data_IF_315546615950
#
_entry.id   IF_315546615950
#
_cell.length_a   1.000
_cell.length_b   1.000
_cell.length_c   1.000
_cell.angle_alpha   90.00
_cell.angle_beta   90.00
_cell.angle_gamma   90.00
#
_symmetry.space_group_name_H-M   'P 1'
#
loop_
_entity.id
_entity.type
_entity.pdbx_description
1 polymer ?
#
# COMPACT_ATOMS: atom_id res chain seq x y z
N UNK A 1 37.64 31.81 30.81
CA UNK A 1 36.52 32.24 29.76
C UNK A 1 36.24 31.25 29.31
N UNK A 2 35.56 30.19 28.99
CA UNK A 2 35.45 29.24 27.56
C UNK A 2 34.43 29.40 27.15
N UNK A 3 34.78 29.50 25.87
CA UNK A 3 33.31 29.67 24.53
C UNK A 3 32.62 28.69 24.52
N UNK A 4 31.21 28.96 25.22
CA UNK A 4 30.54 27.88 24.94
C UNK A 4 29.82 27.87 23.38
N UNK A 5 30.98 26.75 22.61
CA UNK A 5 30.40 26.14 21.75
C UNK A 5 28.96 25.58 21.59
N UNK A 6 28.13 26.97 20.64
CA UNK A 6 26.99 27.20 20.17
C UNK A 6 26.49 25.70 19.05
N UNK A 7 26.51 24.65 20.01
CA UNK A 7 26.03 23.56 19.03
C UNK A 7 25.20 23.76 17.89
N UNK A 8 25.50 23.68 16.68
CA UNK A 8 24.93 23.57 15.40
C UNK A 8 23.74 22.53 15.47
N UNK A 9 23.48 21.59 16.70
CA UNK A 9 22.35 20.73 16.26
C UNK A 9 20.79 21.18 16.61
N UNK A 10 20.65 22.60 16.29
CA UNK A 10 19.55 22.97 15.57
C UNK A 10 18.71 21.46 15.30
N UNK A 11 18.11 20.62 15.92
CA UNK A 11 17.15 19.99 15.18
C UNK A 11 16.30 20.33 14.46
N UNK A 12 16.56 20.06 13.17
CA UNK A 12 16.32 20.56 11.60
C UNK A 12 14.22 20.45 11.92
N UNK A 13 13.60 21.29 11.98
CA UNK A 13 12.15 21.81 12.04
C UNK A 13 11.46 20.36 10.93
N UNK A 14 12.07 20.19 10.06
CA UNK A 14 11.95 19.27 9.09
C UNK A 14 12.03 17.90 9.18
N UNK A 15 12.57 17.10 10.08
CA UNK A 15 13.16 16.32 10.29
C UNK A 15 12.12 14.89 11.09
N UNK A 16 10.99 15.11 10.37
CA UNK A 16 10.13 13.79 10.92
C UNK A 16 9.16 13.27 9.28
N UNK A 17 9.86 12.64 8.91
CA UNK A 17 9.64 12.65 7.41
C UNK A 17 8.76 11.43 7.43
N UNK A 18 8.45 10.60 8.86
CA UNK A 18 7.70 9.31 8.83
C UNK A 18 6.44 10.24 8.02
N UNK A 19 5.79 11.24 9.07
CA UNK A 19 4.38 11.88 8.65
C UNK A 19 4.15 12.44 7.17
N UNK A 20 5.23 12.48 6.63
CA UNK A 20 5.04 12.86 5.12
C UNK A 20 4.58 11.67 4.24
N UNK A 21 3.63 12.24 3.49
CA UNK A 21 3.03 11.43 2.17
C UNK A 21 3.84 11.05 1.49
N UNK A 22 3.88 9.82 0.90
CA UNK A 22 4.52 9.15 0.15
C UNK A 22 4.38 10.32 -1.79
N UNK A 23 5.66 10.49 -1.95
CA UNK A 23 6.49 10.04 -2.34
C UNK A 23 7.55 11.19 -1.65
N UNK A 24 7.27 11.62 -0.74
CA UNK A 24 8.05 13.08 -0.05
C UNK A 24 8.89 12.08 1.05
N UNK A 25 8.22 10.92 1.77
CA UNK A 25 8.64 10.55 2.96
C UNK A 25 8.81 8.61 2.69
N UNK A 26 9.93 8.60 3.88
CA UNK A 26 10.34 7.17 3.17
C UNK A 26 9.74 6.28 2.79
N UNK A 27 9.37 4.89 2.42
CA UNK A 27 8.19 4.17 2.37
C UNK A 27 7.94 3.39 3.18
N UNK A 28 7.10 2.54 3.36
CA UNK A 28 6.91 2.11 5.01
C UNK A 28 7.79 1.07 4.83
N UNK A 29 8.11 0.47 4.13
CA UNK A 29 9.42 -0.69 3.98
C UNK A 29 10.69 -0.18 4.14
N UNK A 30 11.18 1.00 4.20
CA UNK A 30 12.21 1.50 5.01
C UNK A 30 13.06 1.50 5.95
N UNK A 31 13.94 0.91 6.43
CA UNK A 31 14.70 0.88 7.62
C UNK A 31 15.02 2.13 8.33
N UNK A 32 15.10 3.04 7.57
CA UNK A 32 15.28 4.94 7.93
C UNK A 32 14.11 4.90 8.73
N UNK A 33 13.06 4.89 9.08
CA UNK A 33 11.48 4.84 9.36
C UNK A 33 11.75 4.36 11.08
N UNK A 34 12.47 2.70 10.94
CA UNK A 34 12.44 2.44 12.78
C UNK A 34 13.79 3.07 13.14
N UNK A 35 14.71 3.64 12.67
CA UNK A 35 16.09 4.12 12.62
C UNK A 35 14.99 5.41 13.26
N UNK A 36 14.68 6.42 12.70
CA UNK A 36 13.83 7.32 12.86
C UNK A 36 13.12 7.71 14.38
N UNK A 37 12.34 6.57 14.27
CA UNK A 37 11.44 6.09 15.30
C UNK A 37 12.11 6.26 16.86
N UNK A 38 13.62 5.22 16.48
CA UNK A 38 14.01 4.96 17.70
C UNK A 38 14.90 5.51 18.17
N UNK A 39 15.33 6.80 17.29
CA UNK A 39 16.27 8.03 17.09
C UNK A 39 15.02 8.87 18.18
N UNK A 40 13.79 9.07 18.14
CA UNK A 40 13.34 9.75 18.47
C UNK A 40 12.75 9.28 20.01
N UNK A 41 12.45 8.39 20.10
CA UNK A 41 11.59 7.68 21.58
C UNK A 41 12.97 7.41 22.22
N UNK A 42 14.74 7.81 21.91
CA UNK A 42 15.74 7.69 23.06
C UNK A 42 15.65 9.35 23.24
N UNK A 43 15.39 10.22 22.61
CA UNK A 43 15.22 11.81 23.42
C UNK A 43 14.08 11.82 24.03
N UNK A 44 13.05 11.31 24.38
CA UNK A 44 11.90 11.30 25.36
C UNK A 44 12.11 10.82 26.67
N UNK A 45 11.49 11.94 27.60
CA UNK A 45 11.67 11.33 28.75
C UNK A 45 10.27 9.89 29.32
N UNK A 46 11.00 8.83 29.40
CA UNK A 46 9.86 7.74 29.77
C UNK A 46 8.94 8.49 30.80
N UNK A 47 9.29 8.98 32.00
CA UNK A 47 8.77 9.34 32.93
C UNK A 47 7.46 10.15 33.06
N UNK A 48 7.78 10.98 32.43
CA UNK A 48 6.42 12.02 31.93
C UNK A 48 5.93 12.76 30.74
N UNK A 49 5.82 11.68 29.60
CA UNK A 49 5.80 12.44 28.61
C UNK A 49 5.01 11.29 28.00
N UNK A 50 3.95 11.14 28.78
CA UNK A 50 2.72 9.92 27.95
C UNK A 50 1.84 10.74 26.69
N UNK A 51 2.28 12.06 26.53
CA UNK A 51 1.67 12.61 25.48
C UNK A 51 2.22 12.80 24.26
N UNK A 52 3.78 12.53 24.18
CA UNK A 52 4.92 12.87 23.68
C UNK A 52 4.45 11.18 23.06
N UNK A 53 4.77 10.28 23.63
CA UNK A 53 4.70 8.53 23.06
C UNK A 53 3.11 8.51 22.22
N UNK A 54 2.26 9.19 23.32
CA UNK A 54 1.48 8.82 22.03
C UNK A 54 0.92 9.32 20.77
N UNK A 55 1.40 10.69 20.80
CA UNK A 55 2.31 11.59 19.31
C UNK A 55 2.34 10.91 18.59
N UNK A 56 3.56 10.28 18.84
CA UNK A 56 5.04 9.68 18.20
C UNK A 56 4.34 7.84 17.38
N UNK A 57 3.46 7.84 18.60
CA UNK A 57 2.95 6.13 18.10
C UNK A 57 1.78 6.50 16.97
N UNK A 58 0.88 7.94 17.30
CA UNK A 58 -0.14 7.94 16.43
C UNK A 58 0.25 8.62 15.11
N UNK A 59 1.35 9.33 14.65
CA UNK A 59 2.28 9.73 13.78
C UNK A 59 2.16 8.75 13.29
N UNK A 60 2.98 7.70 13.65
CA UNK A 60 3.39 6.24 12.80
C UNK A 60 2.08 5.87 12.22
N UNK A 61 1.32 5.42 13.35
CA UNK A 61 -0.10 5.36 12.63
C UNK A 61 -0.77 6.12 11.48
N UNK A 62 -0.67 7.22 11.75
CA UNK A 62 -1.48 7.84 10.76
C UNK A 62 -0.27 8.02 9.05
N UNK A 63 0.90 7.80 9.40
CA UNK A 63 1.89 7.08 8.21
C UNK A 63 1.63 6.13 7.60
N UNK A 64 0.69 5.26 8.10
CA UNK A 64 0.27 3.33 7.22
C UNK A 64 -0.70 3.51 6.82
N UNK A 65 -1.74 4.76 7.70
CA UNK A 65 -3.11 4.95 7.15
C UNK A 65 -3.23 5.74 5.64
N UNK A 66 -2.16 6.59 5.92
CA UNK A 66 -2.08 7.35 4.87
C UNK A 66 -1.50 6.70 3.11
N UNK A 67 -0.06 5.98 3.40
CA UNK A 67 0.24 5.40 2.57
C UNK A 67 -0.40 4.38 1.83
N UNK A 68 -1.78 3.56 2.88
CA UNK A 68 -2.91 2.65 1.70
C UNK A 68 -3.78 3.17 1.61
N UNK A 69 -4.07 4.81 1.81
CA UNK A 69 -5.11 5.79 1.68
C UNK A 69 -4.44 6.50 -0.05
N UNK A 70 -3.26 6.48 -0.27
CA UNK A 70 -2.48 6.44 -1.78
C UNK A 70 -2.38 5.59 -2.51
N UNK A 71 -2.04 4.20 -2.09
CA UNK A 71 -1.87 2.67 -2.72
C UNK A 71 -3.58 2.72 -3.31
N UNK A 72 -4.80 2.65 -2.69
CA UNK A 72 -6.02 2.37 -2.98
C UNK A 72 -6.42 3.55 -4.69
N UNK A 73 -5.88 4.47 -4.03
CA UNK A 73 -6.03 5.49 -4.97
C UNK A 73 -5.46 5.53 -6.47
N UNK A 74 -3.60 5.35 -6.40
CA UNK A 74 -3.30 4.62 -7.15
C UNK A 74 -3.82 3.74 -8.04
N UNK A 75 -3.84 2.48 -7.17
CA UNK A 75 -4.58 1.06 -7.78
C UNK A 75 -5.45 1.12 -8.87
N UNK A 76 -6.80 2.57 -8.31
CA UNK A 76 -8.15 2.85 -8.69
C UNK A 76 -7.64 3.61 -10.27
N UNK A 77 -6.91 4.35 -10.24
CA UNK A 77 -6.36 5.13 -11.23
C UNK A 77 -5.69 4.27 -12.76
N UNK A 78 -5.21 3.51 -12.13
CA UNK A 78 -4.16 2.55 -12.91
C UNK A 78 -4.91 1.22 -13.74
N UNK A 79 -6.31 1.14 -12.54
CA UNK A 79 -7.23 -0.29 -12.91
C UNK A 79 -8.29 0.61 -13.85
N UNK A 80 -8.42 1.94 -14.01
CA UNK A 80 -9.45 2.80 -14.67
C UNK A 80 -8.39 2.85 -15.88
N UNK A 81 -7.73 3.12 -15.62
CA UNK A 81 -6.35 3.52 -17.42
C UNK A 81 -6.72 2.16 -17.92
N UNK A 82 -6.22 0.87 -17.47
CA UNK A 82 -5.88 -0.28 -18.16
C UNK A 82 -7.33 -0.72 -18.91
N UNK A 83 -9.03 -0.50 -18.01
CA UNK A 83 -10.11 -0.30 -18.52
C UNK A 83 -10.40 0.21 -20.01
N UNK A 84 -9.93 1.58 -19.86
CA UNK A 84 -9.44 2.40 -21.11
C UNK A 84 -8.85 2.24 -22.35
N UNK A 85 -7.55 1.64 -22.16
CA UNK A 85 -7.00 1.04 -22.97
C UNK A 85 -7.41 0.01 -23.38
N UNK A 86 -7.65 -1.08 -22.58
CA UNK A 86 -8.54 -2.36 -23.12
C UNK A 86 -9.80 -1.83 -23.83
N UNK A 87 -10.70 -0.87 -24.11
CA UNK A 87 -11.84 -0.92 -24.58
C UNK A 87 -11.62 -0.04 -26.02
N UNK A 88 -10.24 0.62 -25.54
CA UNK A 88 -10.01 1.39 -27.04
C UNK A 88 -9.64 0.02 -28.09
N UNK A 89 -8.05 -0.97 -27.64
CA UNK A 89 -7.42 -1.59 -27.81
C UNK A 89 -8.72 -2.69 -28.62
N UNK A 90 -9.76 -2.77 -27.85
CA UNK A 90 -10.89 -3.90 -27.90
C UNK A 90 -11.40 -3.23 -29.35
N UNK A 91 -12.24 -1.73 -29.07
CA UNK A 91 -12.88 -1.37 -30.54
C UNK A 91 -11.90 -1.55 -31.73
N UNK A 92 -10.98 -1.56 -31.71
CA UNK A 92 -9.92 -1.05 -32.77
C UNK A 92 -10.15 -2.57 -33.13
N UNK A 93 -9.64 -3.53 -32.94
CA UNK A 93 -9.21 -4.89 -32.58
C UNK A 93 -10.06 -5.35 -33.28
N UNK A 94 -11.95 -5.26 -32.96
CA UNK A 94 -13.12 -5.50 -33.78
C UNK A 94 -13.35 -4.73 -34.94
N UNK A 95 -13.11 -3.31 -34.85
CA UNK A 95 -13.77 -2.65 -36.43
C UNK A 95 -12.83 -2.68 -37.75
N UNK A 96 -11.46 -3.05 -37.14
CA UNK A 96 -10.41 -3.31 -38.37
C UNK A 96 -10.96 -4.59 -39.13
N UNK A 97 -11.59 -5.69 -38.86
CA UNK A 97 -11.86 -6.90 -39.42
C UNK A 97 -13.19 -6.36 -40.20
N UNK A 98 -14.11 -5.69 -39.76
CA UNK A 98 -15.41 -5.18 -39.82
C UNK A 98 -15.00 -4.38 -41.64
N UNK A 99 -14.27 -3.57 -40.86
CA UNK A 99 -13.85 -2.75 -42.21
C UNK A 99 -13.32 -2.63 -43.53
N UNK A 100 -12.49 -4.00 -43.16
CA UNK A 100 -11.96 -4.96 -44.34
C UNK A 100 -12.88 -5.49 -45.15
N UNK A 101 -14.00 -5.80 -44.91
CA UNK A 101 -15.03 -6.47 -45.79
C UNK A 101 -15.72 -5.48 -46.40
N UNK A 102 -15.74 -4.23 -45.68
CA UNK A 102 -16.46 -3.38 -46.90
C UNK A 102 -15.15 -2.08 -47.66
N UNK A 103 -14.27 -2.35 -46.94
CA UNK A 103 -13.62 -1.37 -48.42
C UNK A 103 -12.80 -2.34 -49.05
N UNK A 104 -13.03 -1.96 -50.61
CA UNK A 104 -12.54 -2.99 -51.55
C UNK A 104 -10.81 -2.49 -51.45
N UNK A 105 -10.10 -1.92 -51.15
CA UNK A 105 -8.71 -1.60 -51.69
C UNK A 105 -8.04 -0.88 -50.57
N UNK A 106 -7.65 -2.33 -49.30
CA UNK A 106 -7.28 -1.66 -48.19
C UNK A 106 -5.96 -2.71 -48.49
N UNK A 107 -4.77 -2.67 -47.77
CA UNK A 107 -3.44 -3.16 -48.05
C UNK A 107 -3.46 -4.83 -46.85
N UNK A 108 -3.00 -5.44 -47.55
CA UNK A 108 -3.35 -7.41 -47.33
C UNK A 108 -3.04 -7.29 -45.66
N UNK A 109 -2.42 -6.03 -45.30
CA UNK A 109 -1.79 -6.25 -43.84
C UNK A 109 -2.45 -5.55 -42.79
N UNK A 110 -3.84 -4.97 -43.37
CA UNK A 110 -4.77 -4.61 -42.70
C UNK A 110 -5.39 -5.55 -41.76
N UNK A 111 -5.79 -6.45 -41.94
CA UNK A 111 -6.45 -7.41 -40.94
C UNK A 111 -5.75 -7.69 -39.94
N UNK A 112 -4.21 -8.28 -39.90
CA UNK A 112 -3.11 -8.62 -39.55
C UNK A 112 -3.04 -7.64 -37.89
N UNK A 113 -3.35 -6.06 -38.38
CA UNK A 113 -3.27 -5.55 -37.29
C UNK A 113 -4.54 -5.39 -36.15
N UNK A 114 -5.27 -5.64 -37.09
CA UNK A 114 -6.77 -6.16 -36.19
C UNK A 114 -6.41 -7.39 -34.86
N UNK A 115 -6.15 -8.19 -35.29
CA UNK A 115 -5.54 -9.19 -34.62
C UNK A 115 -4.74 -8.62 -33.43
N UNK A 116 -3.49 -8.34 -33.37
CA UNK A 116 -2.78 -7.56 -32.61
C UNK A 116 -3.12 -6.57 -31.59
N UNK A 117 -4.07 -5.75 -32.49
CA UNK A 117 -4.76 -5.18 -30.84
C UNK A 117 -6.18 -5.46 -30.19
N UNK A 118 -6.31 -6.77 -30.87
CA UNK A 118 -7.39 -7.60 -29.96
C UNK A 118 -6.30 -8.46 -29.04
N UNK A 119 -5.18 -9.01 -29.38
CA UNK A 119 -4.66 -9.69 -28.34
C UNK A 119 -3.98 -8.45 -27.67
N UNK A 120 -3.62 -6.97 -27.94
CA UNK A 120 -3.29 -6.38 -26.52
C UNK A 120 -4.37 -6.03 -25.63
N UNK A 121 -5.79 -5.79 -26.44
CA UNK A 121 -6.51 -6.08 -25.10
C UNK A 121 -6.97 -6.55 -24.64
N UNK A 122 -6.63 -7.82 -24.59
CA UNK A 122 -6.78 -9.21 -23.88
C UNK A 122 -5.21 -9.46 -23.06
N UNK A 123 -4.40 -8.46 -23.08
CA UNK A 123 -3.42 -8.87 -22.43
C UNK A 123 -3.00 -7.45 -21.50
N UNK A 124 -3.54 -6.26 -21.87
CA UNK A 124 -3.80 -5.48 -21.41
C UNK A 124 -5.33 -5.56 -20.09
N UNK A 125 -6.05 -6.28 -20.05
CA UNK A 125 -7.03 -6.90 -18.99
C UNK A 125 -6.58 -8.20 -18.34
N UNK A 126 -5.99 -9.18 -18.65
CA UNK A 126 -4.91 -9.79 -17.65
C UNK A 126 -3.96 -9.43 -17.16
N UNK A 127 -3.45 -8.10 -17.35
CA UNK A 127 -2.36 -7.41 -16.65
C UNK A 127 -3.41 -6.59 -15.60
N UNK A 128 -4.06 -6.12 -15.80
CA UNK A 128 -5.06 -5.59 -14.83
C UNK A 128 -5.76 -6.48 -13.69
N UNK A 129 -5.89 -7.90 -13.95
CA UNK A 129 -6.11 -8.65 -12.86
C UNK A 129 -5.03 -9.27 -11.94
N UNK A 130 -3.95 -9.75 -12.64
CA UNK A 130 -2.41 -10.14 -12.01
C UNK A 130 -2.21 -9.00 -11.43
N UNK A 131 -2.09 -7.55 -11.62
CA UNK A 131 -1.19 -6.65 -10.99
C UNK A 131 -2.35 -5.64 -10.18
N UNK A 132 -3.77 -6.59 -10.41
CA UNK A 132 -4.60 -6.34 -9.28
C UNK A 132 -5.36 -4.84 -9.41
N UNK A 133 -5.82 -4.19 -10.41
CA UNK A 133 -6.34 -2.93 -10.80
C UNK A 133 -7.33 -2.62 -9.00
N UNK A 134 -8.63 -4.06 -9.13
CA UNK A 134 -9.77 -4.16 -8.41
C UNK A 134 -9.50 -4.74 -7.44
N UNK A 135 -8.67 -5.84 -7.60
CA UNK A 135 -8.27 -6.68 -5.90
C UNK A 135 -7.18 -6.04 -5.24
N UNK A 136 -6.67 -5.18 -5.73
CA UNK A 136 -5.44 -4.49 -4.92
C UNK A 136 -5.94 -3.38 -4.01
N UNK A 137 -7.22 -2.60 -4.72
CA UNK A 137 -7.93 -1.47 -4.00
C UNK A 137 -9.14 -2.51 -2.70
N UNK A 138 -9.67 -3.13 -3.18
CA UNK A 138 -10.54 -3.65 -2.14
C UNK A 138 -9.72 -4.02 -0.67
N UNK A 139 -8.32 -4.66 -1.06
CA UNK A 139 -7.44 -4.91 -0.07
C UNK A 139 -6.52 -3.98 0.72
N UNK A 140 -6.31 -3.12 -0.02
CA UNK A 140 -5.87 -1.25 0.39
C UNK A 140 -7.06 -0.92 1.30
N UNK A 141 -8.37 -1.16 1.05
CA UNK A 141 -9.57 -0.46 1.42
C UNK A 141 -9.33 -1.43 3.06
N UNK A 142 -9.28 -2.42 3.01
CA UNK A 142 -9.76 -3.23 3.75
C UNK A 142 -8.46 -2.72 5.01
N UNK A 143 -7.02 -3.26 4.71
CA UNK A 143 -5.89 -3.00 5.47
C UNK A 143 -6.21 -1.66 6.10
N UNK A 144 -6.64 -0.45 5.38
CA UNK A 144 -6.76 1.01 5.87
C UNK A 144 -7.90 0.92 7.07
N UNK A 145 -8.85 0.33 6.74
CA UNK A 145 -9.89 0.38 7.54
C UNK A 145 -9.39 -0.36 9.08
N UNK A 146 -8.76 -1.42 8.85
CA UNK A 146 -8.57 -2.07 10.27
C UNK A 146 -7.53 -1.36 10.84
N UNK A 147 -6.55 -0.59 9.94
CA UNK A 147 -5.78 0.05 10.98
C UNK A 147 -6.44 1.05 11.56
N UNK A 148 -7.11 1.78 11.09
CA UNK A 148 -8.10 3.41 11.32
C UNK A 148 -8.32 2.77 12.74
N UNK A 149 -9.41 1.59 12.59
CA UNK A 149 -10.36 0.90 13.67
C UNK A 149 -9.34 0.48 14.72
N UNK A 150 -7.72 -0.16 15.08
CA UNK A 150 -7.33 -0.49 15.85
C UNK A 150 -6.71 1.11 16.60
N UNK A 151 -6.45 2.25 15.87
CA UNK A 151 -5.87 2.93 16.13
C UNK A 151 -7.00 3.71 16.89
N UNK A 152 -8.21 4.30 16.53
CA UNK A 152 -9.10 4.67 17.01
C UNK A 152 -9.49 3.90 18.61
N UNK A 153 -9.25 3.04 18.51
CA UNK A 153 -9.39 2.03 19.70
C UNK A 153 -8.01 2.28 20.91
N UNK A 154 -6.84 2.50 20.07
CA UNK A 154 -5.90 2.91 20.91
C UNK A 154 -5.84 4.50 21.37
N UNK A 155 -6.66 5.51 20.61
CA UNK A 155 -6.56 6.85 21.17
C UNK A 155 -8.15 6.96 22.12
N UNK A 156 -8.86 6.05 21.79
CA UNK A 156 -9.76 5.99 22.92
C UNK A 156 -9.23 5.55 24.45
N UNK A 157 -8.47 4.23 24.49
CA UNK A 157 -7.59 3.62 25.41
C UNK A 157 -6.98 4.38 26.18
N UNK A 158 -5.87 5.11 25.42
CA UNK A 158 -5.10 6.41 25.82
C UNK A 158 -6.13 7.27 26.75
N UNK A 159 -6.99 8.01 26.10
CA UNK A 159 -7.64 8.50 26.99
C UNK A 159 -8.42 7.92 28.08
N UNK A 160 -8.58 6.83 28.25
CA UNK A 160 -9.32 5.83 29.42
C UNK A 160 -8.29 6.24 30.35
N UNK A 161 -6.77 5.95 30.02
CA UNK A 161 -5.96 5.78 31.10
C UNK A 161 -5.62 7.10 32.05
N UNK A 162 -5.87 8.44 31.17
CA UNK A 162 -5.36 9.64 31.54
C UNK A 162 -6.88 9.80 32.89
N UNK A 163 -8.07 9.50 32.57
CA UNK A 163 -9.31 9.65 33.30
C UNK A 163 -9.20 8.67 34.17
N UNK A 164 -8.91 7.17 34.11
CA UNK A 164 -9.40 6.32 35.16
C UNK A 164 -8.39 6.45 36.28
N UNK A 165 -7.43 7.22 36.14
CA UNK A 165 -5.76 7.06 36.67
C UNK A 165 -5.51 8.67 37.07
N UNK A 166 -6.62 9.18 37.53
CA UNK A 166 -6.93 10.80 37.64
C UNK A 166 -5.21 11.27 38.92
N UNK A 167 -5.40 10.00 40.16
CA UNK A 167 -4.81 10.44 41.54
C UNK A 167 -2.89 9.31 40.88
N UNK A 168 -3.13 8.67 39.99
CA UNK A 168 -2.06 8.01 40.07
C UNK A 168 -0.61 9.26 39.13
N UNK A 169 0.89 8.66 39.66
CA UNK A 169 1.67 9.40 38.94
C UNK A 169 1.40 9.49 37.28
N UNK A 170 2.01 10.83 36.99
CA UNK A 170 2.66 10.60 35.39
C UNK A 170 3.60 9.77 35.06
N UNK A 171 4.34 8.97 35.44
CA UNK A 171 5.17 7.88 35.65
C UNK A 171 4.22 6.96 35.52
N UNK A 172 3.68 6.65 36.50
CA UNK A 172 2.62 4.90 36.35
C UNK A 172 2.06 5.36 35.04
N UNK A 173 1.41 6.36 34.57
CA UNK A 173 0.35 6.68 33.73
C UNK A 173 0.92 6.73 32.24
N UNK A 174 2.39 6.63 32.06
CA UNK A 174 3.25 6.53 30.72
C UNK A 174 3.20 5.02 31.22
N UNK A 175 3.65 4.11 31.67
CA UNK A 175 3.88 3.03 31.72
C UNK A 175 3.02 2.20 31.17
N UNK A 176 1.49 2.77 31.62
CA UNK A 176 0.29 1.73 30.99
C UNK A 176 0.65 2.13 29.42
N UNK A 177 0.41 3.32 29.48
CA UNK A 177 0.63 4.33 27.97
C UNK A 177 1.43 2.96 27.14
N UNK A 178 2.77 3.03 27.25
CA UNK A 178 3.63 2.21 26.79
C UNK A 178 3.37 1.06 26.41
N UNK A 179 2.73 0.58 27.34
CA UNK A 179 2.15 -1.08 27.32
C UNK A 179 1.06 -1.36 26.30
N UNK A 180 0.30 -0.71 26.30
CA UNK A 180 -0.77 -0.36 25.55
C UNK A 180 -0.17 0.10 23.88
N UNK A 181 0.76 0.66 23.19
CA UNK A 181 1.19 1.28 22.93
C UNK A 181 2.02 0.19 22.53
N UNK A 182 2.89 -0.73 22.68
CA UNK A 182 3.57 -1.98 22.50
C UNK A 182 2.45 -2.69 21.50
N UNK A 183 1.14 -3.24 22.46
CA UNK A 183 0.33 -3.93 21.87
C UNK A 183 -0.33 -3.63 20.40
N UNK A 184 -0.54 -2.21 20.57
CA UNK A 184 -1.32 -1.62 19.50
C UNK A 184 -0.47 -1.75 18.24
N UNK A 185 1.29 -1.49 18.87
CA UNK A 185 2.15 -1.73 17.33
C UNK A 185 2.36 -2.99 16.81
N UNK A 186 2.10 -4.41 17.67
CA UNK A 186 2.07 -5.38 17.40
C UNK A 186 0.61 -5.50 16.34
N UNK A 187 -0.37 -5.29 17.20
CA UNK A 187 -1.37 -5.74 16.58
C UNK A 187 -1.30 -4.85 14.99
N UNK A 188 -0.74 -3.39 14.78
CA UNK A 188 -0.64 -3.29 13.42
C UNK A 188 0.03 -3.51 12.16
N UNK A 189 1.04 -4.15 13.32
CA UNK A 189 2.24 -5.13 11.82
C UNK A 189 1.64 -6.38 11.91
N UNK A 190 0.22 -7.21 12.50
CA UNK A 190 -0.27 -8.60 12.45
C UNK A 190 -1.22 -7.89 10.81
N UNK A 191 -1.84 -6.75 11.33
CA UNK A 191 -2.06 -6.55 9.91
C UNK A 191 -1.29 -6.38 8.80
N UNK A 192 -0.22 -4.85 8.28
CA UNK A 192 0.10 -5.57 7.33
C UNK A 192 0.71 -6.86 7.15
N UNK A 193 1.30 -7.71 8.40
CA UNK A 193 1.76 -8.83 7.38
C UNK A 193 0.85 -9.89 7.09
N UNK A 194 -0.47 -10.17 7.72
CA UNK A 194 -1.68 -10.49 6.58
C UNK A 194 -2.07 -10.11 5.53
N UNK A 195 -1.78 -9.10 5.53
CA UNK A 195 -2.42 -8.22 4.07
C UNK A 195 -0.84 -8.83 2.99
N UNK A 196 0.48 -8.94 3.32
CA UNK A 196 1.58 -9.45 2.65
C UNK A 196 1.11 -10.64 2.01
N UNK A 197 1.16 -11.74 3.48
CA UNK A 197 0.90 -12.79 3.11
C UNK A 197 -0.53 -12.95 1.81
N UNK A 198 -1.90 -12.22 2.25
CA UNK A 198 -2.84 -12.26 1.51
C UNK A 198 -2.30 -12.29 -0.20
N UNK A 199 -1.58 -10.80 -0.49
CA UNK A 199 -1.20 -10.24 -1.31
C UNK A 199 -0.18 -11.35 -2.43
N UNK A 200 0.71 -12.11 -1.55
CA UNK A 200 1.70 -13.26 -1.81
C UNK A 200 0.91 -14.45 -2.47
N UNK A 201 -0.22 -14.97 -1.57
CA UNK A 201 -1.20 -16.20 -2.02
C UNK A 201 -1.80 -15.68 -3.87
N UNK A 202 -2.32 -14.53 -3.38
CA UNK A 202 -3.03 -13.97 -4.41
C UNK A 202 -2.36 -14.34 -6.01
N UNK A 203 -1.12 -13.61 -6.14
CA UNK A 203 0.14 -14.04 -7.11
C UNK A 203 0.44 -14.99 -7.63
N UNK A 204 0.56 -15.74 -6.47
CA UNK A 204 0.71 -17.41 -6.46
C UNK A 204 -0.42 -17.89 -7.19
N UNK A 205 -1.37 -17.64 -7.00
CA UNK A 205 -2.59 -18.33 -7.58
C UNK A 205 -2.65 -17.76 -9.28
N UNK A 206 -2.47 -16.49 -9.45
CA UNK A 206 -2.86 -16.31 -10.69
C UNK A 206 -1.75 -16.63 -11.83
N UNK A 207 -0.43 -17.01 -10.83
CA UNK A 207 0.60 -17.85 -11.25
C UNK A 207 0.12 -19.09 -11.88
N UNK A 208 -0.19 -20.27 -10.95
CA UNK A 208 -0.61 -21.28 -11.55
C UNK A 208 -2.11 -21.22 -12.26
N UNK A 209 -2.72 -20.28 -12.43
CA UNK A 209 -4.09 -20.19 -13.00
C UNK A 209 -3.23 -19.73 -14.95
N UNK A 210 -2.30 -18.93 -14.81
CA UNK A 210 -1.50 -18.62 -16.09
C UNK A 210 -1.03 -19.69 -16.68
N UNK A 211 -0.32 -20.58 -15.92
CA UNK A 211 0.49 -21.73 -16.38
C UNK A 211 -0.28 -22.77 -16.88
N UNK A 212 -1.60 -22.94 -16.27
CA UNK A 212 -2.62 -24.05 -16.26
C UNK A 212 -3.28 -23.64 -18.11
N UNK A 213 -3.33 -21.89 -18.16
CA UNK A 213 -3.74 -21.62 -19.60
C UNK A 213 -2.53 -21.80 -20.69
N UNK A 214 -1.63 -21.37 -20.06
CA UNK A 214 -0.65 -21.45 -21.26
C UNK A 214 0.08 -23.07 -21.12
N UNK A 215 -0.50 -24.22 -20.87
CA UNK A 215 -0.02 -25.27 -20.53
C UNK A 215 -0.95 -26.44 -21.30
N UNK A 216 -2.08 -26.15 -21.57
CA UNK A 216 -3.09 -27.66 -22.53
C UNK A 216 -3.82 -26.86 -23.74
N UNK A 217 -3.96 -27.67 -24.58
CA UNK A 217 -3.93 -29.13 -24.75
C UNK A 217 -2.73 -29.88 -26.21
N UNK A 218 -1.93 -28.92 -26.13
CA UNK A 218 -1.10 -29.12 -27.34
C UNK A 218 -0.01 -30.07 -27.59
N UNK A 219 -0.04 -30.99 -26.96
CA UNK A 219 0.64 -32.34 -26.49
C UNK A 219 0.30 -33.73 -26.91
N UNK A 220 -0.58 -33.57 -27.37
CA UNK A 220 -1.61 -34.78 -27.18
C UNK A 220 -2.01 -35.14 -28.53
N UNK A 221 -1.60 -34.68 -29.79
CA UNK A 221 -1.64 -34.96 -31.58
C UNK A 221 -0.62 -35.58 -31.94
N UNK A 222 0.28 -36.68 -31.71
CA UNK A 222 1.51 -36.81 -32.77
C UNK A 222 2.20 -37.99 -32.30
N UNK A 223 1.51 -39.56 -32.04
CA UNK A 223 1.81 -40.49 -32.73
C UNK A 223 0.91 -41.54 -32.71
N UNK A 224 -0.01 -42.03 -34.25
CA UNK A 224 -0.36 -43.06 -34.64
C UNK A 224 -0.02 -43.08 -36.27
#
# INVERSE_FOLDING_TARGET
>A
MGMFKNDKHKLDPFRWRIGLPYPFGPKVEDPVRVTQFSETLRIVDPTNSGNEIFALVGELANAEIRYYYLRRVQARRLSTLLHYMAWLFGTVGILVPVAGHILSDLPENFLSWGYYFFALAGSVLVADNVFGGTNSHHRYVKTQLDIERIFELYALDAKRIFVSNIFASDAEKSVLLIDRSVEFIEQMHLVLGTETAEWKKAVDLTKLELQRHAGGPGNQCGSD
#
